data_IF_483897869411
#
_entry.id   IF_483897869411
#
_cell.length_a   1.000
_cell.length_b   1.000
_cell.length_c   1.000
_cell.angle_alpha   90.00
_cell.angle_beta   90.00
_cell.angle_gamma   90.00
#
_symmetry.space_group_name_H-M   'P 1'
#
loop_
_entity.id
_entity.type
_entity.pdbx_description
1 polymer ?
#
# COMPACT_ATOMS: atom_id res chain seq x y z
N UNK A 1 -12.86 45.63 -25.22
CA UNK A 1 -13.29 44.92 -25.25
C UNK A 1 -12.58 43.30 -25.01
N UNK A 2 -12.37 42.69 -24.38
CA UNK A 2 -11.19 41.36 -24.56
C UNK A 2 -12.00 39.65 -23.58
N UNK A 3 -12.45 39.91 -24.82
CA UNK A 3 -13.16 38.13 -24.83
C UNK A 3 -12.79 37.18 -23.90
N UNK A 4 -12.54 36.98 -22.59
CA UNK A 4 -12.63 36.19 -21.83
C UNK A 4 -12.51 34.73 -21.93
N UNK A 5 -11.70 34.03 -22.28
CA UNK A 5 -11.23 32.97 -23.01
C UNK A 5 -12.28 31.85 -21.76
N UNK A 6 -13.03 31.12 -21.88
CA UNK A 6 -13.84 29.54 -21.20
C UNK A 6 -12.93 29.11 -21.22
N UNK A 7 -12.25 28.62 -20.07
CA UNK A 7 -11.90 27.27 -20.03
C UNK A 7 -12.78 26.36 -19.61
N UNK A 8 -12.63 25.88 -21.17
CA UNK A 8 -13.46 24.24 -20.83
C UNK A 8 -13.05 23.37 -19.47
N UNK A 9 -14.10 23.46 -18.83
CA UNK A 9 -13.98 22.52 -17.72
C UNK A 9 -14.39 20.84 -18.47
N UNK A 10 -13.21 20.13 -19.00
CA UNK A 10 -13.03 19.27 -19.18
C UNK A 10 -13.25 18.02 -17.83
N UNK A 11 -14.44 17.37 -18.20
CA UNK A 11 -14.94 15.81 -17.28
C UNK A 11 -13.29 15.30 -16.78
N UNK A 12 -13.06 15.70 -15.54
CA UNK A 12 -12.44 14.54 -15.50
C UNK A 12 -12.75 13.15 -15.40
N UNK A 13 -12.74 12.36 -16.36
CA UNK A 13 -13.16 11.12 -16.37
C UNK A 13 -12.30 9.80 -15.62
N UNK A 14 -13.03 9.36 -14.79
CA UNK A 14 -12.04 8.31 -13.91
C UNK A 14 -12.20 7.59 -14.82
N UNK A 15 -11.07 6.86 -15.03
CA UNK A 15 -10.24 5.21 -15.62
C UNK A 15 -10.09 4.78 -15.24
N UNK A 16 -10.42 3.19 -15.79
CA UNK A 16 -10.48 1.69 -14.64
C UNK A 16 -9.83 1.04 -15.30
N UNK A 17 -8.78 0.17 -15.30
CA UNK A 17 -8.69 -0.53 -16.24
C UNK A 17 -7.75 -2.27 -15.70
N UNK A 18 -8.37 -3.03 -15.79
CA UNK A 18 -7.25 -4.46 -15.31
C UNK A 18 -5.57 -4.78 -16.40
N UNK A 19 -5.30 -4.10 -16.15
CA UNK A 19 -3.13 -4.44 -16.62
C UNK A 19 -2.62 -5.30 -16.05
N UNK A 20 -1.75 -6.16 -16.81
CA UNK A 20 -0.74 -6.81 -16.66
C UNK A 20 0.80 -6.78 -17.08
N UNK A 21 1.56 -6.92 -16.65
CA UNK A 21 2.87 -7.23 -16.53
C UNK A 21 3.51 -8.30 -16.74
N UNK A 22 4.63 -8.46 -17.31
CA UNK A 22 5.87 -9.85 -17.10
C UNK A 22 6.35 -9.95 -16.04
N UNK A 23 6.86 -10.65 -15.56
CA UNK A 23 8.21 -10.82 -14.47
C UNK A 23 8.22 -12.54 -14.57
N UNK A 24 9.33 -12.92 -14.81
CA UNK A 24 9.97 -13.84 -14.66
C UNK A 24 9.24 -14.83 -15.76
N UNK A 25 8.15 -14.12 -16.82
CA UNK A 25 7.67 -14.94 -18.01
C UNK A 25 6.15 -15.29 -17.33
N UNK A 26 5.77 -14.97 -15.85
CA UNK A 26 4.36 -14.57 -15.33
C UNK A 26 3.71 -13.80 -15.76
N UNK A 27 2.10 -13.53 -15.32
CA UNK A 27 1.69 -12.30 -16.25
C UNK A 27 1.22 -11.79 -14.93
N UNK A 28 1.14 -10.79 -14.12
CA UNK A 28 1.02 -10.42 -13.11
C UNK A 28 0.13 -9.21 -12.94
N UNK A 29 -1.06 -9.50 -12.15
CA UNK A 29 -2.36 -8.87 -12.48
C UNK A 29 -2.63 -7.87 -11.52
N UNK A 30 -3.51 -6.70 -11.98
CA UNK A 30 -3.06 -5.26 -11.56
C UNK A 30 -4.75 -4.72 -12.18
N UNK A 31 -5.64 -3.71 -11.07
CA UNK A 31 -6.68 -3.26 -11.38
C UNK A 31 -5.84 -1.52 -11.21
N UNK A 32 -6.41 -1.30 -11.88
CA UNK A 32 -5.65 0.24 -11.96
C UNK A 32 -6.63 0.89 -11.96
N UNK A 33 -6.39 2.62 -11.30
CA UNK A 33 -7.59 3.74 -11.85
C UNK A 33 -6.83 5.13 -11.95
N UNK A 34 -7.49 5.68 -12.27
CA UNK A 34 -6.79 7.37 -12.83
C UNK A 34 -7.94 8.24 -12.87
N UNK A 35 -7.70 9.60 -12.96
CA UNK A 35 -8.59 10.11 -13.28
C UNK A 35 -7.49 10.93 -14.76
N UNK A 36 -8.33 11.00 -15.83
CA UNK A 36 -7.50 11.35 -17.01
C UNK A 36 -7.33 13.02 -17.20
N UNK A 37 -6.01 13.45 -17.56
CA UNK A 37 -5.26 14.47 -17.12
C UNK A 37 -4.19 14.48 -18.41
N UNK A 38 -3.58 15.64 -18.43
CA UNK A 38 -2.88 15.89 -19.64
C UNK A 38 -1.00 15.81 -18.95
N UNK A 39 -1.21 16.25 -18.04
CA UNK A 39 -0.62 16.45 -16.60
C UNK A 39 0.15 14.46 -16.23
N UNK A 40 1.11 14.48 -16.16
CA UNK A 40 1.67 13.26 -15.42
C UNK A 40 1.49 13.14 -14.21
N UNK A 41 0.67 11.82 -13.39
CA UNK A 41 0.52 11.47 -12.24
C UNK A 41 1.56 11.27 -11.43
N UNK A 42 1.38 11.54 -10.16
CA UNK A 42 1.97 10.80 -8.87
C UNK A 42 1.49 9.49 -9.09
N UNK A 43 2.37 8.61 -8.43
CA UNK A 43 1.19 6.51 -8.93
C UNK A 43 1.57 6.00 -7.22
N UNK A 44 0.73 5.69 -6.93
CA UNK A 44 0.72 4.69 -5.60
C UNK A 44 -0.21 3.18 -6.06
N UNK A 45 1.09 2.20 -5.48
CA UNK A 45 0.78 0.83 -5.43
C UNK A 45 -0.17 0.19 -4.22
N UNK A 46 -0.65 -0.29 -4.07
CA UNK A 46 -1.68 -0.97 -3.18
C UNK A 46 -1.39 -2.27 -3.31
N UNK A 47 -1.15 -2.89 -2.17
CA UNK A 47 -1.22 -4.16 -1.69
C UNK A 47 -2.29 -4.66 -0.50
N UNK A 48 -2.68 -5.57 -1.06
CA UNK A 48 -3.79 -6.27 -0.38
C UNK A 48 -3.59 -7.20 0.88
N UNK A 49 -4.82 -7.21 1.47
CA UNK A 49 -3.90 -8.16 2.25
C UNK A 49 -4.15 -9.63 2.12
N UNK A 50 -4.29 -10.69 3.25
CA UNK A 50 -3.68 -12.01 2.61
C UNK A 50 -5.27 -12.46 2.24
N UNK A 51 -6.72 -12.14 2.01
CA UNK A 51 -7.55 -13.13 1.38
C UNK A 51 -7.29 -12.28 -0.05
N UNK A 52 -6.55 -11.20 -1.19
CA UNK A 52 -6.40 -11.16 -2.00
C UNK A 52 -6.85 -9.85 -2.98
N UNK A 53 -6.53 -9.65 -3.86
CA UNK A 53 -7.34 -8.73 -4.55
C UNK A 53 -9.11 -8.71 -4.43
N UNK A 54 -9.58 -8.05 -3.85
CA UNK A 54 -11.30 -7.86 -3.53
C UNK A 54 -11.53 -6.65 -4.46
N UNK A 55 -12.71 -6.51 -4.31
CA UNK A 55 -13.72 -5.21 -4.61
C UNK A 55 -13.51 -4.01 -3.62
N UNK A 56 -12.95 -4.50 -2.40
CA UNK A 56 -12.28 -3.11 -1.69
C UNK A 56 -10.79 -2.95 -1.93
N UNK A 57 -10.19 -3.53 -2.09
CA UNK A 57 -8.89 -2.79 -2.54
C UNK A 57 -8.85 -1.82 -3.99
N UNK A 58 -9.65 -2.83 -5.12
CA UNK A 58 -10.53 -2.09 -6.64
C UNK A 58 -10.90 -0.85 -5.80
N UNK A 59 -11.93 -0.71 -4.86
CA UNK A 59 -12.14 0.72 -4.71
C UNK A 59 -11.45 1.72 -4.20
N UNK A 60 -10.38 0.91 -3.27
CA UNK A 60 -8.98 1.82 -2.58
C UNK A 60 -8.60 2.60 -3.71
N UNK A 61 -8.24 1.82 -4.74
CA UNK A 61 -7.49 2.49 -5.84
C UNK A 61 -8.61 3.36 -6.75
N UNK A 62 -9.49 3.15 -6.98
CA UNK A 62 -10.59 4.37 -7.37
C UNK A 62 -10.76 5.51 -6.26
N UNK A 63 -10.84 5.27 -4.81
CA UNK A 63 -10.69 6.49 -4.31
C UNK A 63 -9.15 7.26 -4.53
N UNK A 64 -8.20 6.29 -4.31
CA UNK A 64 -6.73 7.51 -4.72
C UNK A 64 -6.54 7.96 -5.82
N UNK A 65 -7.20 7.17 -6.97
CA UNK A 65 -7.55 8.01 -8.38
C UNK A 65 -8.58 9.30 -8.55
N UNK A 66 -9.63 9.63 -7.27
CA UNK A 66 -9.80 10.72 -7.47
C UNK A 66 -9.06 11.97 -6.19
N UNK A 67 -8.42 11.28 -5.48
CA UNK A 67 -7.15 11.90 -4.95
C UNK A 67 -6.04 12.76 -6.04
N UNK A 68 -6.06 12.19 -6.91
CA UNK A 68 -5.20 12.81 -8.57
C UNK A 68 -3.83 12.03 -8.20
N UNK A 69 -4.12 10.72 -7.80
CA UNK A 69 -3.04 9.54 -7.92
C UNK A 69 -2.99 8.36 -9.24
N UNK A 70 -2.26 8.15 -9.98
CA UNK A 70 -2.51 6.79 -10.71
C UNK A 70 -2.38 5.66 -9.74
N UNK A 71 -3.49 5.32 -9.32
CA UNK A 71 -3.62 4.06 -8.81
C UNK A 71 -3.33 2.64 -9.29
N UNK A 72 -2.35 1.63 -8.22
CA UNK A 72 -2.56 0.11 -9.31
C UNK A 72 -2.12 -0.44 -7.79
N UNK A 73 -3.43 -1.28 -8.03
CA UNK A 73 -3.61 -2.54 -6.91
C UNK A 73 -3.06 -3.74 -7.47
N UNK A 74 -2.38 -4.04 -6.71
CA UNK A 74 -1.48 -5.19 -7.38
C UNK A 74 -2.48 -7.03 -7.05
N UNK A 75 -2.22 -7.44 -7.49
CA UNK A 75 -2.58 -8.98 -7.36
C UNK A 75 -1.15 -9.95 -7.17
N UNK A 76 -0.96 -10.04 -5.45
CA UNK A 76 0.34 -11.20 -5.32
C UNK A 76 0.03 -12.49 -5.60
N UNK A 77 -1.50 -12.64 -5.71
CA UNK A 77 -1.36 -14.25 -5.92
C UNK A 77 -2.39 -14.59 -7.65
N UNK A 78 -1.51 -13.44 -8.83
CA UNK A 78 -1.91 -13.66 -9.80
C UNK A 78 -1.61 -15.33 -10.33
N UNK A 79 -0.90 -15.96 -9.77
CA UNK A 79 -0.61 -17.10 -10.38
C UNK A 79 -0.90 -18.34 -9.64
N UNK A 80 -1.43 -18.41 -8.49
CA UNK A 80 -1.80 -18.78 -7.65
C UNK A 80 -3.56 -19.60 -7.22
N UNK A 81 -4.12 -17.40 -8.02
CA UNK A 81 -5.21 -17.45 -7.24
C UNK A 81 -5.29 -16.94 -5.85
N UNK A 82 -6.77 -16.20 -5.48
CA UNK A 82 -6.98 -16.53 -3.50
C UNK A 82 -7.15 -17.44 -3.28
N UNK A 83 -6.31 -17.71 -1.69
CA UNK A 83 -6.38 -18.68 -1.09
C UNK A 83 -7.64 -19.23 -0.28
N UNK A 84 -8.40 -20.08 -0.28
CA UNK A 84 -9.39 -20.60 1.04
C UNK A 84 -9.14 -20.48 2.35
N UNK A 85 -9.53 -19.78 3.34
CA UNK A 85 -8.87 -19.07 4.42
C UNK A 85 -9.87 -19.27 5.35
N UNK A 86 -10.07 -20.00 5.60
CA UNK A 86 -11.46 -20.29 6.49
C UNK A 86 -11.49 -19.78 7.99
N UNK A 87 -10.13 -20.04 8.61
CA UNK A 87 -10.04 -19.82 10.08
C UNK A 87 -8.35 -19.45 9.74
N UNK A 88 -8.29 -19.08 11.11
CA UNK A 88 -6.95 -18.19 11.56
C UNK A 88 -5.72 -19.08 11.39
N UNK A 89 -6.19 -20.32 11.49
CA UNK A 89 -5.01 -21.52 11.69
C UNK A 89 -4.60 -21.45 10.10
N UNK A 90 -5.65 -21.64 9.23
CA UNK A 90 -5.30 -21.51 7.53
C UNK A 90 -4.52 -20.13 7.57
N UNK A 91 -5.42 -19.20 8.01
CA UNK A 91 -4.25 -18.03 8.16
C UNK A 91 -2.47 -17.87 7.71
N UNK A 92 -2.42 -18.21 8.97
CA UNK A 92 -0.93 -18.46 9.52
C UNK A 92 -0.38 -19.24 8.54
N UNK A 93 -1.18 -20.87 8.57
CA UNK A 93 0.01 -21.34 7.46
C UNK A 93 -0.26 -21.15 6.11
N UNK A 94 -0.99 -20.52 6.12
CA UNK A 94 -0.34 -19.54 4.27
C UNK A 94 0.66 -18.76 4.18
N UNK A 95 0.70 -17.85 5.73
CA UNK A 95 1.37 -16.28 5.54
C UNK A 95 2.93 -17.19 5.66
N UNK A 96 2.88 -18.50 6.56
CA UNK A 96 4.41 -19.34 6.43
C UNK A 96 4.94 -19.46 5.07
N UNK A 97 4.18 -19.62 4.01
CA UNK A 97 4.30 -20.56 2.84
C UNK A 97 5.05 -19.38 1.83
N UNK A 98 4.58 -18.27 2.05
CA UNK A 98 4.36 -17.00 1.14
C UNK A 98 6.26 -17.07 0.89
N UNK A 99 6.72 -16.96 -0.42
CA UNK A 99 7.92 -16.40 -0.74
C UNK A 99 8.45 -15.29 -0.41
N UNK A 100 9.11 -14.56 0.53
CA UNK A 100 9.20 -12.78 0.58
C UNK A 100 9.67 -12.16 -0.69
N UNK A 101 10.38 -12.95 -1.12
CA UNK A 101 11.47 -12.25 -1.88
C UNK A 101 10.84 -12.75 -3.81
N UNK A 102 10.33 -13.22 -3.50
CA UNK A 102 9.01 -13.17 -4.93
C UNK A 102 8.04 -12.14 -4.67
N UNK A 103 7.26 -12.09 -3.65
CA UNK A 103 6.45 -10.92 -3.80
C UNK A 103 7.35 -9.36 -3.41
N UNK A 104 8.48 -9.49 -2.83
CA UNK A 104 9.52 -8.24 -3.54
C UNK A 104 9.36 -7.92 -4.57
N UNK A 105 10.42 -8.78 -5.38
CA UNK A 105 10.24 -9.17 -6.77
C UNK A 105 9.27 -8.28 -7.44
N UNK A 106 7.71 -8.67 -7.33
CA UNK A 106 6.68 -8.63 -8.15
C UNK A 106 6.59 -6.88 -8.11
N UNK A 107 6.49 -6.99 -6.60
CA UNK A 107 6.37 -4.94 -6.08
C UNK A 107 7.34 -4.18 -6.97
N UNK A 108 9.17 -5.20 -7.03
CA UNK A 108 10.02 -4.33 -7.91
C UNK A 108 9.04 -4.40 -9.21
N UNK A 109 8.72 -5.42 -9.92
CA UNK A 109 8.05 -5.48 -11.12
C UNK A 109 7.12 -4.44 -11.17
N UNK A 110 6.29 -3.97 -9.97
CA UNK A 110 5.15 -3.18 -10.26
C UNK A 110 6.08 -1.52 -10.54
N UNK A 111 7.09 -1.30 -9.65
CA UNK A 111 7.61 -0.13 -9.75
C UNK A 111 8.27 0.48 -10.74
N UNK A 112 8.83 -0.79 -11.73
CA UNK A 112 9.17 -0.36 -13.19
C UNK A 112 8.06 -0.49 -14.13
N UNK A 113 6.65 -1.10 -13.94
CA UNK A 113 5.78 -0.84 -14.96
C UNK A 113 5.36 0.81 -14.83
N UNK A 114 4.86 0.96 -13.42
CA UNK A 114 4.51 2.23 -13.57
C UNK A 114 5.41 3.25 -13.96
N UNK A 115 6.57 2.73 -13.62
CA UNK A 115 7.57 3.78 -14.17
C UNK A 115 8.00 4.18 -15.68
N UNK A 116 7.77 3.72 -16.66
CA UNK A 116 7.15 3.00 -18.09
C UNK A 116 5.92 3.32 -18.30
N UNK A 117 5.18 4.05 -17.90
CA UNK A 117 4.11 4.42 -18.26
C UNK A 117 3.90 5.98 -18.13
N UNK A 118 3.48 6.12 -19.66
CA UNK A 118 3.59 7.65 -20.25
C UNK A 118 2.37 8.86 -19.03
N UNK A 119 1.28 7.94 -18.11
CA UNK A 119 0.75 8.72 -17.16
C UNK A 119 1.68 9.07 -15.67
N UNK A 120 2.73 8.14 -16.29
CA UNK A 120 2.97 7.97 -14.39
C UNK A 120 4.46 8.94 -14.71
N UNK A 121 4.54 9.98 -13.51
CA UNK A 121 5.83 10.72 -12.76
C UNK A 121 6.33 9.51 -12.22
N UNK A 122 7.94 8.83 -13.16
CA UNK A 122 8.50 7.87 -12.29
C UNK A 122 9.39 8.10 -11.43
N UNK A 123 9.30 9.20 -10.95
CA UNK A 123 10.22 9.40 -9.78
C UNK A 123 9.33 9.84 -8.36
N UNK A 124 7.74 9.51 -8.73
CA UNK A 124 6.99 9.69 -7.71
C UNK A 124 6.22 8.35 -7.82
N UNK A 125 6.64 7.32 -6.89
CA UNK A 125 5.64 6.26 -6.89
C UNK A 125 6.03 6.24 -5.04
N UNK A 126 4.53 5.87 -4.92
CA UNK A 126 4.46 5.65 -3.33
C UNK A 126 3.51 4.20 -3.45
N UNK A 127 3.64 3.25 -2.25
CA UNK A 127 3.26 2.46 -1.56
C UNK A 127 2.26 2.78 -0.54
N UNK A 128 1.01 1.79 -0.64
CA UNK A 128 0.04 1.97 0.48
C UNK A 128 -0.07 -0.27 0.78
N UNK A 129 -0.16 -0.39 1.71
CA UNK A 129 -0.55 -1.65 2.06
C UNK A 129 -1.29 -1.52 3.15
N UNK A 130 -1.59 -3.50 3.38
CA UNK A 130 -2.89 -3.54 4.84
C UNK A 130 -2.66 -5.01 4.97
N UNK A 131 -2.85 -5.21 6.26
CA UNK A 131 -2.33 -6.54 6.96
C UNK A 131 -1.00 -7.11 6.47
N UNK A 132 -0.94 -8.05 5.87
CA UNK A 132 0.02 -8.74 5.02
C UNK A 132 0.69 -8.06 4.21
N UNK A 133 -0.29 -6.77 3.31
CA UNK A 133 0.31 -5.92 2.27
C UNK A 133 0.80 -4.76 3.03
N UNK A 134 0.24 -4.67 4.07
CA UNK A 134 1.13 -3.67 4.89
C UNK A 134 2.67 -3.81 5.37
N UNK A 135 2.60 -5.31 5.57
CA UNK A 135 3.69 -5.86 5.89
C UNK A 135 4.97 -5.67 4.65
N UNK A 136 4.82 -6.18 3.15
CA UNK A 136 5.19 -6.31 2.13
C UNK A 136 5.69 -4.98 1.63
N UNK A 137 4.50 -3.58 1.85
CA UNK A 137 5.10 -2.72 1.71
C UNK A 137 5.89 -1.67 2.25
N UNK A 138 6.21 -2.19 3.89
CA UNK A 138 7.74 -1.22 4.96
C UNK A 138 8.48 -2.49 4.31
N UNK A 139 8.59 -4.28 3.64
CA UNK A 139 10.41 -4.40 3.43
C UNK A 139 10.39 -4.14 2.41
N UNK A 140 9.25 -3.97 1.13
CA UNK A 140 9.27 -2.98 -0.37
C UNK A 140 10.12 -1.54 -0.29
N UNK A 141 9.74 -0.81 0.39
CA UNK A 141 10.53 0.84 1.04
C UNK A 141 11.77 0.00 1.83
N UNK A 142 12.37 -0.89 1.99
CA UNK A 142 13.07 -1.56 2.41
C UNK A 142 14.43 -1.77 1.41
N UNK A 143 13.71 -2.58 0.65
CA UNK A 143 14.30 -3.41 -0.01
C UNK A 143 14.31 -2.90 -1.67
N UNK A 144 12.86 -2.04 -2.27
CA UNK A 144 13.11 -2.33 -3.75
C UNK A 144 13.60 -0.30 -4.25
N UNK A 145 14.19 -0.42 -4.88
CA UNK A 145 14.26 1.37 -5.65
C UNK A 145 13.13 2.07 -6.13
N UNK A 146 13.43 3.18 -5.89
CA UNK A 146 12.27 4.21 -6.34
C UNK A 146 11.42 4.38 -6.22
N UNK A 147 10.95 3.64 -4.60
CA UNK A 147 9.92 4.22 -3.77
C UNK A 147 10.12 5.38 -3.30
N UNK A 148 8.95 6.65 -3.37
CA UNK A 148 9.25 7.78 -2.99
C UNK A 148 8.26 8.14 -1.45
N UNK A 149 7.54 7.47 -1.28
CA UNK A 149 6.21 6.97 0.38
C UNK A 149 6.26 5.87 0.27
N UNK A 150 6.32 5.49 1.86
CA UNK A 150 6.08 4.23 2.25
C UNK A 150 4.46 4.18 3.08
N UNK A 151 2.77 4.06 3.36
CA UNK A 151 2.49 3.83 3.95
C UNK A 151 1.43 2.39 4.51
N UNK A 152 1.64 2.14 5.34
CA UNK A 152 1.02 0.66 6.17
C UNK A 152 0.08 0.60 7.26
N UNK A 153 -1.08 0.10 6.62
CA UNK A 153 -2.41 0.02 7.61
C UNK A 153 -2.02 -1.51 8.62
N UNK A 154 -1.91 -1.57 9.97
CA UNK A 154 -2.04 -3.07 10.39
C UNK A 154 -0.81 -3.95 10.00
N UNK A 155 0.45 -3.44 9.40
CA UNK A 155 1.00 -3.84 8.91
C UNK A 155 1.76 -4.90 9.87
N UNK A 156 1.94 -6.54 10.01
CA UNK A 156 2.71 -6.78 10.57
C UNK A 156 4.26 -6.74 11.00
N UNK A 157 4.38 -6.31 11.92
CA UNK A 157 6.09 -6.19 12.08
C UNK A 157 7.25 -7.10 12.32
N UNK A 158 6.50 -8.50 13.11
CA UNK A 158 7.69 -9.72 13.19
C UNK A 158 6.74 -10.73 12.06
N UNK A 159 7.90 -11.65 12.13
CA UNK A 159 7.39 -13.24 11.54
C UNK A 159 8.29 -14.01 12.77
N UNK A 160 7.48 -15.01 13.25
CA UNK A 160 8.28 -15.90 14.19
C UNK A 160 9.34 -16.79 13.36
N UNK A 161 9.12 -17.10 12.49
CA UNK A 161 9.74 -18.36 11.26
C UNK A 161 10.60 -17.65 10.24
N UNK A 162 10.69 -16.19 10.01
CA UNK A 162 11.25 -16.32 8.78
C UNK A 162 12.78 -14.73 9.55
N UNK A 163 13.67 -14.85 9.01
CA UNK A 163 14.74 -14.64 9.28
C UNK A 163 14.99 -12.97 8.91
N UNK A 164 13.93 -12.57 7.65
CA UNK A 164 13.43 -11.02 6.60
C UNK A 164 11.99 -10.26 7.88
N UNK A 165 11.70 -9.20 8.48
CA UNK A 165 10.96 -8.71 9.09
C UNK A 165 10.74 -7.39 8.78
N UNK A 166 10.03 -6.87 9.08
CA UNK A 166 9.93 -5.20 9.30
C UNK A 166 11.01 -4.65 9.79
N UNK A 167 11.07 -5.29 10.89
CA UNK A 167 12.12 -4.93 12.62
C UNK A 167 13.53 -5.35 11.96
N UNK A 168 13.57 -6.62 11.19
CA UNK A 168 15.01 -6.68 11.12
C UNK A 168 15.51 -5.79 9.76
N UNK A 169 14.44 -5.15 9.17
CA UNK A 169 15.08 -4.83 7.70
C UNK A 169 14.75 -3.34 7.82
N UNK A 170 14.36 -2.58 8.84
CA UNK A 170 13.98 -1.67 9.09
C UNK A 170 15.18 -0.46 9.16
N UNK A 171 16.24 -0.62 9.99
CA UNK A 171 17.65 -0.01 9.32
C UNK A 171 17.84 0.52 7.86
N UNK A 172 17.19 -0.11 7.01
CA UNK A 172 17.61 0.06 5.67
C UNK A 172 16.20 0.75 4.98
N UNK A 173 15.13 1.44 5.75
CA UNK A 173 14.14 2.13 5.11
C UNK A 173 15.11 3.15 4.36
N UNK A 174 14.21 3.15 3.03
CA UNK A 174 14.88 4.34 1.67
C UNK A 174 13.99 5.50 1.52
N UNK A 175 12.82 5.34 1.92
CA UNK A 175 11.60 6.49 1.70
C UNK A 175 10.96 7.27 2.86
N UNK A 176 10.27 8.19 2.96
CA UNK A 176 9.43 8.10 4.35
C UNK A 176 8.54 7.41 4.43
N UNK A 177 8.05 6.80 5.74
CA UNK A 177 7.32 5.85 6.39
C UNK A 177 6.30 6.40 7.58
N UNK A 178 4.84 6.10 6.80
CA UNK A 178 3.39 6.29 7.40
C UNK A 178 3.21 4.82 8.04
N UNK A 179 2.87 4.55 9.59
CA UNK A 179 2.83 3.61 9.97
C UNK A 179 1.00 3.50 11.00
N UNK A 180 0.04 3.13 10.66
CA UNK A 180 -0.99 3.19 11.34
C UNK A 180 -1.47 1.98 11.87
N UNK A 181 -1.91 1.71 13.16
CA UNK A 181 -2.03 0.88 14.03
C UNK A 181 -3.49 1.05 15.06
N UNK A 182 -3.22 -0.77 15.45
CA UNK A 182 -4.63 -0.54 16.46
C UNK A 182 -4.26 -0.78 17.09
N UNK A 183 -4.48 -0.49 18.65
CA UNK A 183 -4.08 -0.30 19.90
C UNK A 183 -4.66 -2.05 20.63
N UNK A 184 -5.82 -2.33 20.05
CA UNK A 184 -6.38 -3.43 20.17
C UNK A 184 -6.00 -4.84 19.72
N UNK A 185 -5.02 -4.54 18.36
CA UNK A 185 -4.29 -5.14 17.77
C UNK A 185 -3.58 -6.31 17.90
N UNK A 186 -3.94 -7.79 18.66
CA UNK A 186 -3.24 -8.74 19.09
C UNK A 186 -1.90 -9.15 18.15
N UNK A 187 -2.14 -8.64 16.76
CA UNK A 187 -1.29 -9.53 15.90
C UNK A 187 0.07 -8.51 15.96
N UNK A 188 0.00 -7.11 16.93
CA UNK A 188 1.01 -5.85 16.04
C UNK A 188 1.13 -5.56 18.15
N UNK A 189 1.61 -6.47 18.64
CA UNK A 189 2.16 -5.88 20.21
C UNK A 189 2.83 -4.46 20.12
N UNK A 190 2.19 -3.41 20.84
CA UNK A 190 2.75 -2.43 21.31
C UNK A 190 4.08 -1.95 21.18
N UNK A 191 5.08 -3.28 21.98
CA UNK A 191 6.12 -3.10 22.16
C UNK A 191 7.11 -3.37 20.65
N UNK A 192 6.43 -3.77 19.77
CA UNK A 192 7.12 -3.80 18.30
C UNK A 192 7.40 -2.91 17.56
N UNK A 193 6.05 -2.21 17.75
CA UNK A 193 5.45 -0.68 17.41
C UNK A 193 6.97 0.47 18.05
N UNK A 194 7.09 -0.05 19.22
CA UNK A 194 8.20 0.85 19.66
C UNK A 194 9.37 0.58 19.48
N UNK A 195 9.69 -0.78 19.44
CA UNK A 195 11.21 -0.81 19.10
C UNK A 195 11.17 -0.77 17.11
N UNK A 196 10.36 -0.76 16.40
CA UNK A 196 10.15 -0.35 14.72
C UNK A 196 10.77 1.13 15.12
N UNK A 197 10.16 2.24 15.85
CA UNK A 197 10.28 3.85 16.36
C UNK A 197 11.81 3.61 16.36
N UNK A 198 12.19 3.24 17.67
CA UNK A 198 13.37 3.17 17.72
C UNK A 198 14.45 2.50 17.02
N UNK A 199 14.29 1.85 16.45
CA UNK A 199 15.19 1.27 15.00
C UNK A 199 15.49 2.80 14.34
N UNK A 200 14.25 2.97 13.62
CA UNK A 200 14.05 4.26 12.82
C UNK A 200 15.02 5.50 13.12
N UNK A 201 14.51 5.59 14.41
CA UNK A 201 14.95 7.12 15.25
C UNK A 201 16.73 6.99 15.15
N UNK A 202 17.08 5.97 15.45
CA UNK A 202 18.31 5.88 15.70
C UNK A 202 19.20 5.44 14.13
N UNK A 203 18.56 5.32 13.10
CA UNK A 203 18.78 5.20 11.78
C UNK A 203 18.32 6.24 10.84
N UNK A 204 18.32 7.75 11.80
CA UNK A 204 17.64 8.57 10.76
C UNK A 204 16.25 8.84 10.01
N UNK A 205 15.59 8.30 10.36
CA UNK A 205 14.80 7.80 9.28
C UNK A 205 13.70 8.50 9.33
N UNK A 206 12.81 8.87 8.22
CA UNK A 206 11.75 9.99 8.25
C UNK A 206 10.98 9.03 8.27
N UNK A 207 9.94 9.23 9.48
CA UNK A 207 8.78 8.46 9.94
C UNK A 207 7.76 9.39 10.98
N UNK A 208 6.31 8.74 10.41
CA UNK A 208 5.21 8.85 11.45
C UNK A 208 4.48 7.52 12.25
N UNK A 209 4.13 7.42 13.13
CA UNK A 209 3.65 6.45 13.75
C UNK A 209 1.71 7.16 14.44
N UNK A 210 0.82 6.27 13.73
CA UNK A 210 -0.64 6.58 14.72
C UNK A 210 -0.90 5.23 15.45
N UNK A 211 -1.24 5.38 16.71
CA UNK A 211 -2.48 4.00 17.41
C UNK A 211 -3.15 4.78 17.46
N UNK A 212 -4.60 3.30 17.38
CA UNK A 212 -5.43 4.48 17.20
C UNK A 212 -5.99 3.09 18.40
N UNK A 213 -7.08 3.51 20.15
CA UNK A 213 -7.31 3.07 21.21
C UNK A 213 -8.26 2.34 20.94
N UNK A 214 -9.12 2.22 19.82
CA UNK A 214 -10.32 1.50 20.05
C UNK A 214 -10.41 0.65 18.52
N UNK A 215 -9.32 0.11 18.05
CA UNK A 215 -8.66 0.11 17.04
C UNK A 215 -8.58 -1.55 17.01
N UNK A 216 -8.66 -2.34 16.44
CA UNK A 216 -8.43 -4.04 16.10
C UNK A 216 -7.64 -3.99 15.15
N UNK A 217 -6.96 -5.47 14.42
CA UNK A 217 -6.97 -5.75 13.23
C UNK A 217 -8.08 -5.72 12.13
N UNK A 218 -7.68 -4.84 11.02
CA UNK A 218 -8.10 -4.88 10.19
C UNK A 218 -9.17 -3.36 10.36
N UNK A 219 -9.15 -2.45 10.69
CA UNK A 219 -9.87 -1.25 10.90
C UNK A 219 -10.50 -0.64 9.66
N UNK A 220 -9.63 -0.59 9.29
CA UNK A 220 -9.88 0.13 7.43
C UNK A 220 -10.84 -1.17 6.87
N UNK A 221 -11.15 -2.09 7.04
CA UNK A 221 -11.77 -3.05 6.05
C UNK A 221 -13.11 -3.11 6.06
N UNK A 222 -13.85 -2.24 5.55
CA UNK A 222 -15.66 -2.16 5.60
C UNK A 222 -16.51 -3.79 5.19
N UNK A 223 -15.33 -4.49 4.11
CA UNK A 223 -16.13 -5.74 3.94
C UNK A 223 -16.15 -6.38 5.45
N UNK A 224 -14.98 -5.95 6.43
CA UNK A 224 -15.29 -6.88 7.67
C UNK A 224 -15.86 -5.75 8.90
N UNK A 225 -17.12 -5.66 9.16
CA UNK A 225 -18.37 -5.40 9.82
C UNK A 225 -17.57 -5.22 11.42
N UNK A 226 -17.56 -6.71 11.67
CA UNK A 226 -16.92 -6.53 13.02
C UNK A 226 -15.23 -6.09 13.42
N UNK A 227 -14.66 -5.62 12.49
CA UNK A 227 -13.47 -5.26 13.08
C UNK A 227 -13.61 -3.69 12.15
N UNK A 228 -14.06 -3.14 11.33
CA UNK A 228 -14.37 -1.84 10.85
C UNK A 228 -14.53 -1.07 11.91
N UNK A 229 -13.63 0.40 12.29
CA UNK A 229 -13.93 1.46 12.43
C UNK A 229 -14.25 2.86 11.85
N UNK A 230 -15.37 3.12 11.22
CA UNK A 230 -15.67 4.33 10.08
C UNK A 230 -14.60 5.36 10.70
N UNK A 231 -14.79 5.71 12.03
CA UNK A 231 -14.40 7.22 12.39
C UNK A 231 -12.75 7.25 12.38
N UNK A 232 -11.83 6.08 12.24
CA UNK A 232 -10.80 5.43 12.68
C UNK A 232 -10.12 5.54 11.31
N UNK A 233 -10.94 4.75 10.14
CA UNK A 233 -10.89 4.35 9.17
C UNK A 233 -10.71 5.73 8.27
N UNK A 234 -11.29 6.32 9.08
CA UNK A 234 -11.72 7.86 7.99
C UNK A 234 -10.45 8.78 8.05
N UNK A 235 -9.96 9.05 9.26
CA UNK A 235 -8.84 9.92 10.26
C UNK A 235 -7.66 9.18 9.24
N UNK A 236 -7.61 7.58 9.45
CA UNK A 236 -6.62 6.94 8.78
C UNK A 236 -6.23 7.43 7.63
N UNK A 237 -7.13 7.09 6.64
CA UNK A 237 -7.40 7.67 5.37
C UNK A 237 -6.68 9.04 5.29
N UNK A 238 -7.34 9.82 5.66
CA UNK A 238 -7.14 11.17 5.47
C UNK A 238 -5.24 11.66 5.70
N UNK A 239 -4.71 10.75 6.45
CA UNK A 239 -3.56 11.08 7.55
C UNK A 239 -2.87 10.09 6.00
N UNK A 240 -3.23 9.22 5.47
CA UNK A 240 -2.86 8.11 4.57
C UNK A 240 -2.55 9.43 2.80
N UNK A 241 -3.97 10.04 3.00
CA UNK A 241 -3.70 10.83 1.46
C UNK A 241 -2.53 12.20 1.81
N UNK A 242 -2.66 12.39 2.99
CA UNK A 242 -2.09 13.89 2.85
C UNK A 242 -0.77 13.22 2.88
N UNK A 243 -0.37 12.48 4.08
CA UNK A 243 0.97 12.07 3.82
C UNK A 243 2.01 11.68 2.27
N UNK A 244 0.69 11.11 1.40
CA UNK A 244 1.32 10.36 -0.20
C UNK A 244 1.44 11.99 -0.60
N UNK A 245 0.29 13.05 -0.38
CA UNK A 245 0.75 14.37 -1.05
C UNK A 245 1.70 14.86 -0.64
N UNK A 246 2.16 14.99 0.05
CA UNK A 246 3.27 15.43 1.14
C UNK A 246 5.00 14.83 0.30
N UNK A 247 5.03 13.59 -0.19
CA UNK A 247 6.18 13.17 -0.31
C UNK A 247 5.77 12.69 -2.14
N UNK A 248 4.96 12.53 -2.95
CA UNK A 248 4.95 12.54 -3.95
C UNK A 248 4.64 13.49 -5.01
N UNK A 249 4.44 14.52 -4.44
CA UNK A 249 3.84 16.06 -5.34
C UNK A 249 2.69 16.00 -5.27
N UNK A 250 1.62 16.55 -5.17
CA UNK A 250 0.36 17.00 -6.00
C UNK A 250 0.46 17.63 -6.99
#
# INVERSE_FOLDING_TARGET
>A
MALAGSKSMASTLLRTEALHFTRNGDGIKTYAAWLRRDERLPAVITIHDVHGLSDHYCDIARRLANEGFFALALDLYSREGAPALPDMDAVLAWLRQLDDRRVLADIDGAVRFLGSRPEVRSRSIGIVGFCMGGRYAFMAACAVRNLAACASFYGMLRSADRSQSPLTMAAELSCPFLGLFGEQDTLIPRADIKELESILRRNGKTFSTKIYREAGHAFFNDERPDAYRPETAKDAWTRAVGFLHTHLGS
#
